data_IF_708036751087
#
_entry.id   IF_708036751087
#
_cell.length_a   1.000
_cell.length_b   1.000
_cell.length_c   1.000
_cell.angle_alpha   90.00
_cell.angle_beta   90.00
_cell.angle_gamma   90.00
#
_symmetry.space_group_name_H-M   'P 1'
#
loop_
_entity.id
_entity.type
_entity.pdbx_description
1 polymer ?
#
# COMPACT_ATOMS: atom_id res chain seq x y z
N UNK A 1 -4.71 19.70 16.59
CA UNK A 1 -5.20 18.59 15.56
C UNK A 1 -6.43 17.48 16.61
N UNK A 2 -7.40 17.54 16.05
CA UNK A 2 -8.21 16.60 17.24
C UNK A 2 -8.57 14.92 15.90
N UNK A 3 -8.08 14.05 16.06
CA UNK A 3 -7.90 12.90 15.60
C UNK A 3 -9.29 12.39 15.41
N UNK A 4 -10.40 13.06 16.27
CA UNK A 4 -11.94 12.33 16.08
C UNK A 4 -12.52 13.18 15.31
N UNK A 5 -12.05 14.14 14.96
CA UNK A 5 -12.67 15.09 13.99
C UNK A 5 -13.19 14.35 12.93
N UNK A 6 -14.31 14.64 12.35
CA UNK A 6 -14.71 13.68 11.04
C UNK A 6 -14.44 14.77 9.95
N UNK A 7 -13.34 14.11 9.00
CA UNK A 7 -13.29 14.50 7.73
C UNK A 7 -14.54 15.02 6.82
N UNK A 8 -14.44 16.18 6.34
CA UNK A 8 -15.76 16.15 5.06
C UNK A 8 -15.09 16.08 3.72
N UNK A 9 -14.16 15.36 3.55
CA UNK A 9 -13.49 15.96 2.69
C UNK A 9 -14.13 14.84 1.14
N UNK A 10 -15.10 13.59 1.57
CA UNK A 10 -15.69 12.85 0.80
C UNK A 10 -16.63 12.60 0.92
N UNK A 11 -17.88 13.73 0.72
CA UNK A 11 -19.24 14.09 0.24
C UNK A 11 -20.03 12.64 1.49
N UNK A 12 -21.33 12.49 0.63
CA UNK A 12 -22.36 11.87 1.57
C UNK A 12 -22.21 10.39 2.23
N UNK A 13 -21.53 10.10 3.47
CA UNK A 13 -21.90 8.76 3.88
C UNK A 13 -21.36 7.51 2.81
N UNK A 14 -19.97 7.28 2.59
CA UNK A 14 -19.36 6.26 2.23
C UNK A 14 -18.50 5.66 4.01
N UNK A 15 -18.93 4.26 3.85
CA UNK A 15 -18.57 3.39 4.77
C UNK A 15 -17.54 3.26 5.32
N UNK A 16 -17.59 3.92 6.85
CA UNK A 16 -15.97 4.24 7.41
C UNK A 16 -15.25 3.46 8.20
N UNK A 17 -16.30 2.04 7.74
CA UNK A 17 -15.34 0.67 8.47
C UNK A 17 -13.58 0.14 7.38
N UNK A 18 -14.47 0.37 5.83
CA UNK A 18 -13.60 0.65 4.67
C UNK A 18 -12.20 1.41 5.02
N UNK A 19 -12.55 2.68 5.50
CA UNK A 19 -11.74 3.42 5.34
C UNK A 19 -10.60 3.52 6.52
N UNK A 20 -11.49 2.98 7.71
CA UNK A 20 -10.87 3.15 9.32
C UNK A 20 -10.00 1.86 8.68
N UNK A 21 -10.27 0.42 8.13
CA UNK A 21 -9.38 -0.13 7.87
C UNK A 21 -8.02 0.19 7.16
N UNK A 22 -8.41 1.10 6.28
CA UNK A 22 -7.40 1.51 5.28
C UNK A 22 -6.44 2.47 6.10
N UNK A 23 -6.82 3.34 6.66
CA UNK A 23 -6.46 4.06 7.54
C UNK A 23 -5.64 3.72 8.42
N UNK A 24 -6.19 2.26 9.06
CA UNK A 24 -4.83 1.52 10.35
C UNK A 24 -3.75 1.12 9.54
N UNK A 25 -4.39 0.40 8.13
CA UNK A 25 -2.70 -0.22 7.58
C UNK A 25 -1.89 0.77 6.86
N UNK A 26 -2.34 2.06 7.05
CA UNK A 26 -1.10 3.16 6.23
C UNK A 26 -0.95 4.15 7.64
N UNK A 27 -1.37 3.61 8.88
CA UNK A 27 -1.08 3.83 9.90
C UNK A 27 -0.35 3.47 10.76
N UNK A 28 0.37 1.72 10.35
CA UNK A 28 1.07 0.84 10.92
C UNK A 28 2.36 1.07 10.29
N UNK A 29 3.85 1.27 11.07
CA UNK A 29 4.78 1.69 11.01
C UNK A 29 5.08 1.63 9.87
N UNK A 30 5.23 0.46 9.18
CA UNK A 30 6.42 -0.36 7.95
C UNK A 30 4.98 0.68 6.96
N UNK A 31 4.09 0.62 6.89
CA UNK A 31 3.26 1.14 5.24
C UNK A 31 2.89 3.06 5.05
N UNK A 32 3.21 3.05 6.75
CA UNK A 32 3.61 5.06 6.74
C UNK A 32 4.28 5.63 5.31
N UNK A 33 5.25 4.76 5.40
CA UNK A 33 6.25 5.51 4.34
C UNK A 33 5.61 5.40 3.25
N UNK A 34 4.93 5.08 2.74
CA UNK A 34 3.87 4.87 1.09
C UNK A 34 3.13 6.59 1.55
N UNK A 35 2.48 6.73 2.63
CA UNK A 35 1.59 7.88 2.17
C UNK A 35 2.81 9.27 2.29
N UNK A 36 2.87 9.85 1.33
CA UNK A 36 3.36 11.11 1.10
C UNK A 36 4.86 10.88 0.56
N UNK A 37 5.43 10.14 0.44
CA UNK A 37 6.32 9.43 0.35
C UNK A 37 6.87 11.02 -0.93
N UNK A 38 8.27 11.24 -0.44
CA UNK A 38 9.40 12.12 -1.48
C UNK A 38 9.67 11.56 -2.84
N UNK A 39 10.33 10.31 -3.17
CA UNK A 39 10.65 9.26 -3.84
C UNK A 39 10.37 7.91 -3.96
N UNK A 40 10.59 7.26 -5.13
CA UNK A 40 10.26 6.02 -5.42
C UNK A 40 11.76 5.70 -6.32
N UNK A 41 11.51 4.40 -6.14
CA UNK A 41 12.93 3.79 -6.93
C UNK A 41 12.38 2.37 -7.61
N UNK A 42 12.12 1.78 -8.44
CA UNK A 42 12.11 0.09 -8.98
C UNK A 42 13.16 -0.33 -8.59
N UNK A 43 12.95 -1.39 -8.23
CA UNK A 43 14.25 -2.42 -7.92
C UNK A 43 14.21 -3.18 -8.75
N UNK A 44 13.15 -4.07 -9.05
CA UNK A 44 13.10 -5.48 -9.64
C UNK A 44 11.76 -5.56 -10.43
N UNK A 45 11.55 -5.33 -11.51
CA UNK A 45 9.65 -6.00 -12.22
C UNK A 45 9.76 -7.36 -12.62
N UNK A 46 8.93 -7.89 -12.38
CA UNK A 46 8.54 -9.40 -13.17
C UNK A 46 7.31 -9.20 -13.66
N UNK A 47 7.03 -9.86 -15.33
CA UNK A 47 6.30 -10.61 -15.53
C UNK A 47 5.94 -11.96 -15.46
N UNK A 48 4.69 -12.09 -14.39
CA UNK A 48 3.99 -13.71 -14.00
C UNK A 48 3.01 -14.22 -15.14
N UNK A 49 2.54 -13.19 -15.77
CA UNK A 49 1.49 -13.88 -16.80
C UNK A 49 1.29 -12.50 -17.45
N UNK A 50 0.16 -12.30 -18.76
CA UNK A 50 -0.19 -10.94 -19.35
C UNK A 50 -0.60 -10.10 -18.53
N UNK A 51 -1.62 -10.93 -17.63
CA UNK A 51 -2.69 -10.11 -17.18
C UNK A 51 -2.26 -9.40 -15.18
N UNK A 52 -0.81 -10.10 -15.24
CA UNK A 52 -0.05 -10.04 -13.55
C UNK A 52 1.45 -10.01 -13.31
N UNK A 53 1.59 -8.77 -13.21
CA UNK A 53 3.01 -8.16 -13.03
C UNK A 53 3.07 -7.93 -11.72
N UNK A 54 4.61 -8.06 -11.11
CA UNK A 54 5.30 -7.62 -9.50
C UNK A 54 5.90 -7.01 -10.02
N UNK A 55 6.29 -5.95 -8.80
CA UNK A 55 7.22 -4.87 -8.94
C UNK A 55 7.87 -4.66 -7.37
N UNK A 56 9.36 -4.77 -7.54
CA UNK A 56 9.76 -4.38 -6.21
C UNK A 56 10.11 -2.87 -6.17
N UNK A 57 9.52 -2.19 -5.28
CA UNK A 57 9.78 -0.70 -4.97
C UNK A 57 10.40 -0.54 -3.55
N UNK A 58 11.33 0.46 -4.00
CA UNK A 58 12.13 1.17 -2.73
C UNK A 58 11.28 2.31 -2.95
N UNK A 59 11.14 2.98 -1.44
CA UNK A 59 10.46 4.10 -0.92
C UNK A 59 11.19 4.89 0.15
N UNK A 60 11.43 6.20 0.01
CA UNK A 60 11.37 7.11 0.70
C UNK A 60 10.47 8.22 1.22
N UNK A 61 9.86 8.14 2.36
CA UNK A 61 8.84 8.56 3.29
C UNK A 61 9.39 10.04 3.39
N UNK A 62 8.50 10.91 4.38
CA UNK A 62 8.83 12.32 4.43
C UNK A 62 9.75 12.43 5.65
N UNK A 63 9.80 11.58 6.58
CA UNK A 63 10.75 11.36 7.87
C UNK A 63 12.11 11.33 7.78
N UNK A 64 12.72 11.85 8.59
CA UNK A 64 14.42 11.40 8.17
C UNK A 64 14.32 9.42 8.55
N UNK A 65 15.37 9.26 7.65
CA UNK A 65 15.14 7.86 7.73
C UNK A 65 14.60 6.87 7.67
N UNK A 66 13.15 7.44 7.28
CA UNK A 66 12.19 6.78 6.79
C UNK A 66 12.08 6.18 5.63
N UNK A 67 12.78 4.78 5.26
CA UNK A 67 12.48 4.23 3.92
C UNK A 67 12.33 2.60 4.07
N UNK A 68 11.63 2.22 3.29
CA UNK A 68 11.19 0.96 3.20
C UNK A 68 11.17 0.47 1.74
N UNK A 69 11.16 -1.00 1.54
CA UNK A 69 11.80 -2.01 0.34
C UNK A 69 9.57 -2.85 0.01
N UNK A 70 9.01 -2.54 -0.61
CA UNK A 70 8.08 -3.24 -0.81
C UNK A 70 7.64 -3.71 -2.04
N UNK A 71 6.75 -4.83 -2.34
CA UNK A 71 6.62 -5.26 -3.47
C UNK A 71 5.09 -5.77 -3.58
N UNK A 72 4.93 -5.30 -4.68
CA UNK A 72 3.76 -4.96 -5.23
C UNK A 72 3.62 -6.34 -6.19
N UNK A 73 1.98 -6.73 -6.11
CA UNK A 73 1.84 -7.56 -7.38
C UNK A 73 0.27 -7.14 -7.51
N UNK A 74 0.20 -6.89 -9.14
CA UNK A 74 -0.30 -6.32 -9.65
C UNK A 74 -1.57 -7.04 -11.15
N UNK A 75 -2.58 -7.34 -10.63
CA UNK A 75 -4.06 -7.66 -11.82
C UNK A 75 -4.39 -7.25 -12.85
N UNK A 76 -4.24 -7.26 -13.67
CA UNK A 76 -5.09 -6.22 -15.08
C UNK A 76 -6.29 -6.96 -14.87
N UNK A 77 -7.65 -6.01 -14.75
CA UNK A 77 -9.21 -6.76 -14.82
C UNK A 77 -8.84 -7.24 -16.35
N UNK A 78 -9.63 -7.95 -16.64
CA UNK A 78 -10.15 -8.43 -17.95
C UNK A 78 -11.76 -8.56 -17.98
N UNK A 79 -12.31 -7.98 -18.93
CA UNK A 79 -13.98 -7.53 -18.77
C UNK A 79 -14.65 -7.23 -18.03
N UNK A 80 -15.37 -6.38 -18.55
CA UNK A 80 -16.80 -5.47 -17.42
C UNK A 80 -16.14 -4.15 -18.06
N UNK A 81 -16.61 -3.09 -16.87
CA UNK A 81 -16.71 -1.61 -16.81
C UNK A 81 -15.47 -1.27 -16.49
N UNK A 82 -13.94 -2.43 -15.88
CA UNK A 82 -12.62 -1.85 -15.52
C UNK A 82 -12.09 -2.43 -16.32
N UNK A 83 -12.09 -3.03 -17.52
CA UNK A 83 -11.08 -3.69 -18.92
C UNK A 83 -9.95 -3.38 -18.83
N UNK A 84 -8.80 -3.92 -18.95
CA UNK A 84 -7.62 -3.40 -19.32
C UNK A 84 -6.63 -2.25 -17.64
N UNK A 85 -7.91 -1.96 -16.76
CA UNK A 85 -7.08 -1.38 -15.45
C UNK A 85 -6.37 -2.11 -14.88
N UNK A 86 -5.06 -2.17 -14.00
CA UNK A 86 -4.26 -2.68 -13.17
C UNK A 86 -4.37 -2.45 -12.01
N UNK A 87 -4.90 -3.50 -11.43
CA UNK A 87 -5.04 -3.38 -9.51
C UNK A 87 -4.38 -4.18 -8.45
N UNK A 88 -3.74 -3.21 -7.69
CA UNK A 88 -3.03 -4.14 -6.57
C UNK A 88 -3.54 -5.01 -6.35
N UNK A 89 -3.62 -6.41 -6.52
CA UNK A 89 -3.75 -7.66 -5.57
C UNK A 89 -3.21 -7.77 -4.62
N UNK A 90 -2.19 -7.66 -4.21
CA UNK A 90 -1.41 -7.85 -2.77
C UNK A 90 0.17 -6.95 -2.82
N UNK A 91 0.36 -6.46 -1.51
CA UNK A 91 1.30 -5.42 -1.32
C UNK A 91 2.09 -6.23 0.31
N UNK A 92 3.37 -6.10 -0.14
CA UNK A 92 4.10 -6.90 1.05
C UNK A 92 5.48 -6.21 1.44
N UNK A 93 5.69 -5.72 2.84
CA UNK A 93 6.96 -5.39 3.03
C UNK A 93 7.95 -6.27 3.17
N UNK A 94 8.94 -5.84 2.55
CA UNK A 94 9.85 -7.01 2.27
C UNK A 94 10.84 -7.46 3.54
N UNK A 95 11.08 -5.93 4.82
CA UNK A 95 11.05 -6.38 6.09
C UNK A 95 10.20 -7.51 6.83
N UNK A 96 8.91 -7.76 6.72
CA UNK A 96 8.27 -8.62 7.51
C UNK A 96 8.77 -10.30 6.70
N UNK A 97 9.95 -10.46 6.91
CA UNK A 97 10.41 -12.17 7.20
C UNK A 97 10.56 -12.44 7.98
N UNK A 98 9.22 -13.00 8.79
CA UNK A 98 8.69 -13.46 10.10
C UNK A 98 9.84 -13.32 10.72
N UNK A 99 9.62 -12.56 11.76
CA UNK A 99 10.48 -12.43 13.35
C UNK A 99 9.57 -13.14 13.76
N UNK A 100 9.90 -14.64 13.60
CA UNK A 100 9.26 -15.37 15.19
C UNK A 100 10.06 -15.04 16.54
N UNK A 101 9.83 -13.78 17.08
CA UNK A 101 9.62 -13.43 18.08
C UNK A 101 8.42 -13.35 19.26
N UNK A 102 8.64 -14.28 20.22
CA UNK A 102 7.59 -14.31 21.36
C UNK A 102 6.81 -13.49 21.52
N UNK A 103 5.81 -13.12 21.78
CA UNK A 103 4.72 -12.44 22.62
C UNK A 103 5.04 -12.49 24.28
N UNK A 104 5.16 -11.11 24.42
CA UNK A 104 5.31 -11.29 25.95
C UNK A 104 4.23 -11.69 26.56
#
# INVERSE_FOLDING_TARGET
FDPFERSTYFGPHFDLGQFERFRRIFHHSSYRVLLGHKERTILSSLWIKENRFKQRVWVQGTRPAEEEIFEFTMVQRLGGCWDGYWLTESLHHDGDSFSGGMAY
#
